data_IF_203827218512
#
_entry.id   IF_203827218512
#
_cell.length_a   1.000
_cell.length_b   1.000
_cell.length_c   1.000
_cell.angle_alpha   90.00
_cell.angle_beta   90.00
_cell.angle_gamma   90.00
#
_symmetry.space_group_name_H-M   'P 1'
#
loop_
_entity.id
_entity.type
_entity.pdbx_description
1 polymer ?
#
# COMPACT_ATOMS: atom_id res chain seq x y z
N UNK A 1 29.90 -16.43 -42.49
CA UNK A 1 29.56 -16.49 -41.41
C UNK A 1 30.10 -15.28 -40.17
N UNK A 2 29.43 -14.48 -40.79
CA UNK A 2 29.66 -12.69 -40.17
C UNK A 2 28.94 -13.31 -39.04
N UNK A 3 29.56 -13.06 -37.46
CA UNK A 3 29.00 -12.97 -36.29
C UNK A 3 27.97 -11.71 -35.88
N UNK A 4 26.83 -11.85 -35.47
CA UNK A 4 25.62 -11.04 -34.90
C UNK A 4 26.13 -10.21 -34.08
N UNK A 5 26.41 -9.25 -34.19
CA UNK A 5 27.37 -8.28 -32.67
C UNK A 5 25.80 -8.56 -32.11
N UNK A 6 25.49 -9.17 -30.72
CA UNK A 6 24.48 -8.88 -30.05
C UNK A 6 24.55 -7.65 -29.68
N UNK A 7 23.14 -7.12 -29.30
CA UNK A 7 23.07 -5.67 -29.22
C UNK A 7 22.93 -5.87 -27.55
N UNK A 8 24.07 -5.14 -26.78
CA UNK A 8 24.13 -5.47 -25.28
C UNK A 8 23.11 -4.27 -24.43
N UNK A 9 21.74 -4.64 -24.06
CA UNK A 9 21.15 -4.22 -23.09
C UNK A 9 21.98 -3.21 -21.89
N UNK A 10 21.72 -2.14 -23.13
CA UNK A 10 22.03 -0.91 -22.39
C UNK A 10 21.02 0.31 -21.56
N UNK A 11 21.61 0.16 -20.27
CA UNK A 11 21.45 1.41 -19.45
C UNK A 11 19.98 1.67 -18.62
N UNK A 12 19.00 1.18 -18.48
CA UNK A 12 18.04 1.75 -17.25
C UNK A 12 18.24 2.05 -15.76
N UNK A 13 18.64 1.30 -15.37
CA UNK A 13 19.82 1.49 -13.79
C UNK A 13 20.74 2.64 -14.14
N UNK A 14 21.81 2.84 -15.28
CA UNK A 14 22.70 4.20 -14.66
C UNK A 14 21.85 5.53 -15.09
N UNK A 15 20.97 5.49 -15.81
CA UNK A 15 20.04 6.93 -16.00
C UNK A 15 19.04 7.05 -14.28
N UNK A 16 18.67 5.89 -13.56
CA UNK A 16 18.08 6.38 -12.05
C UNK A 16 19.53 6.65 -11.64
N UNK A 17 20.54 6.06 -11.32
CA UNK A 17 22.01 6.27 -10.53
C UNK A 17 21.96 7.90 -10.93
N UNK A 18 22.19 8.61 -12.09
CA UNK A 18 22.88 9.54 -12.77
C UNK A 18 21.45 11.03 -11.91
N UNK A 19 20.01 10.40 -12.20
CA UNK A 19 19.31 10.98 -12.08
C UNK A 19 18.93 11.33 -10.15
N UNK A 20 19.36 10.08 -9.20
CA UNK A 20 19.56 10.01 -7.51
C UNK A 20 20.72 11.43 -7.62
N UNK A 21 21.78 11.25 -8.23
CA UNK A 21 23.05 11.91 -7.74
C UNK A 21 23.02 13.42 -8.17
N UNK A 22 21.86 13.43 -8.98
CA UNK A 22 21.49 15.36 -9.53
C UNK A 22 21.09 15.81 -8.44
N UNK A 23 19.69 14.79 -8.51
CA UNK A 23 18.36 15.93 -7.62
C UNK A 23 19.15 15.52 -5.53
N UNK A 24 19.82 14.78 -5.35
CA UNK A 24 20.84 14.69 -4.19
C UNK A 24 21.53 16.28 -4.07
N UNK A 25 22.40 16.54 -5.37
CA UNK A 25 23.25 17.49 -5.33
C UNK A 25 22.27 18.58 -5.12
N UNK A 26 20.81 18.58 -5.43
CA UNK A 26 19.93 20.15 -5.86
C UNK A 26 18.82 20.18 -4.51
N UNK A 27 19.15 19.14 -3.34
CA UNK A 27 18.23 19.03 -2.56
C UNK A 27 16.61 18.67 -2.73
N UNK A 28 16.40 18.22 -4.08
CA UNK A 28 14.79 17.79 -4.59
C UNK A 28 14.55 16.58 -3.68
N UNK A 29 14.43 16.86 -2.58
CA UNK A 29 14.18 15.67 -1.57
C UNK A 29 12.61 15.00 -2.52
N UNK A 30 11.93 15.65 -2.46
CA UNK A 30 10.19 15.35 -3.01
C UNK A 30 9.94 14.95 -3.94
N UNK A 31 11.14 15.20 -5.07
CA UNK A 31 11.56 14.75 -6.71
C UNK A 31 11.89 13.66 -6.72
N UNK A 32 12.97 13.50 -5.84
CA UNK A 32 14.13 12.01 -5.62
C UNK A 32 12.91 10.85 -5.17
N UNK A 33 12.43 11.05 -4.08
CA UNK A 33 11.58 10.17 -3.90
C UNK A 33 10.16 10.04 -4.86
N UNK A 34 9.59 10.46 -5.16
CA UNK A 34 8.44 10.33 -6.08
C UNK A 34 8.99 9.61 -7.53
N UNK A 35 10.29 9.84 -7.82
CA UNK A 35 11.23 9.17 -8.56
C UNK A 35 11.25 7.36 -8.40
N UNK A 36 12.26 8.19 -6.95
CA UNK A 36 12.57 6.13 -6.31
C UNK A 36 11.05 5.63 -6.38
N UNK A 37 10.36 5.61 -5.82
CA UNK A 37 8.85 4.85 -5.42
C UNK A 37 8.39 4.84 -6.93
N UNK A 38 8.85 5.18 -7.86
CA UNK A 38 7.95 4.77 -9.07
C UNK A 38 9.08 3.63 -10.31
N UNK A 39 10.38 3.63 -10.04
CA UNK A 39 11.41 2.58 -10.25
C UNK A 39 11.24 1.57 -9.77
N UNK A 40 11.45 0.10 -10.67
CA UNK A 40 11.26 -1.53 -10.18
C UNK A 40 12.18 -1.29 -9.31
N UNK A 41 12.09 -2.49 -8.65
CA UNK A 41 12.37 -2.78 -7.31
C UNK A 41 13.85 -3.29 -7.66
N UNK A 42 13.89 -4.39 -8.29
CA UNK A 42 15.31 -5.12 -9.21
C UNK A 42 16.31 -3.58 -9.92
N UNK A 43 15.68 -2.54 -10.55
CA UNK A 43 16.64 -1.48 -10.92
C UNK A 43 17.10 -0.73 -9.88
N UNK A 44 16.12 -0.49 -8.73
CA UNK A 44 16.52 -0.18 -7.77
C UNK A 44 17.23 -0.29 -6.54
N UNK A 45 17.25 -1.96 -6.67
CA UNK A 45 18.44 -2.77 -5.85
C UNK A 45 19.89 -2.51 -6.99
N UNK A 46 19.89 -2.88 -8.36
CA UNK A 46 21.21 -2.45 -9.46
C UNK A 46 21.65 -0.86 -9.09
N UNK A 47 20.76 -0.38 -8.91
CA UNK A 47 21.11 1.42 -8.81
C UNK A 47 22.01 1.75 -7.67
N UNK A 48 21.31 0.96 -6.60
CA UNK A 48 21.93 0.81 -5.58
C UNK A 48 23.24 0.51 -4.96
N UNK A 49 23.90 -0.08 -6.02
CA UNK A 49 25.38 -0.81 -5.64
C UNK A 49 25.99 -0.02 -6.35
N UNK A 50 25.61 0.58 -7.23
CA UNK A 50 26.74 2.16 -7.91
C UNK A 50 26.54 3.19 -7.10
N UNK A 51 25.74 3.36 -5.94
CA UNK A 51 25.72 4.99 -5.31
C UNK A 51 26.85 4.56 -4.78
N UNK A 52 27.24 6.21 -4.19
CA UNK A 52 28.87 5.78 -3.25
C UNK A 52 27.92 6.12 -1.49
N UNK A 53 28.47 5.69 -0.62
CA UNK A 53 28.19 5.72 0.61
C UNK A 53 27.01 6.49 1.50
N UNK A 54 27.58 8.03 0.71
CA UNK A 54 26.78 9.07 1.31
C UNK A 54 25.38 9.32 0.64
N UNK A 55 25.47 9.08 -0.93
CA UNK A 55 24.34 8.89 -1.50
C UNK A 55 23.25 8.08 -1.15
N UNK A 56 23.60 6.50 -0.82
CA UNK A 56 23.11 5.30 -0.73
C UNK A 56 22.29 5.53 0.88
N UNK A 57 23.14 6.27 1.89
CA UNK A 57 22.58 6.49 3.12
C UNK A 57 21.31 7.55 2.97
N UNK A 58 21.69 8.70 2.54
CA UNK A 58 20.80 9.90 2.00
C UNK A 58 19.48 9.47 1.41
N UNK A 59 19.46 8.38 0.43
CA UNK A 59 18.45 7.81 -0.61
C UNK A 59 17.54 7.25 0.34
N UNK A 60 18.63 6.05 1.03
CA UNK A 60 17.68 5.14 2.29
C UNK A 60 16.97 5.77 3.30
N UNK A 61 17.78 7.12 3.91
CA UNK A 61 17.17 7.61 4.88
C UNK A 61 15.71 8.41 4.12
N UNK A 62 15.83 8.87 2.89
CA UNK A 62 14.09 9.71 2.94
C UNK A 62 12.91 8.51 2.44
N UNK A 63 13.80 6.85 2.15
CA UNK A 63 12.91 6.08 1.92
C UNK A 63 12.21 5.39 2.98
N UNK A 64 13.15 5.42 3.82
CA UNK A 64 12.86 5.11 5.20
C UNK A 64 11.73 6.03 6.46
N UNK A 65 11.90 7.42 6.17
CA UNK A 65 11.37 8.31 6.92
C UNK A 65 10.25 8.45 5.73
N UNK A 66 9.69 7.90 4.72
CA UNK A 66 7.94 7.74 4.47
C UNK A 66 7.56 6.50 4.45
N UNK A 67 8.74 5.13 4.55
CA UNK A 67 7.72 3.94 4.92
C UNK A 67 7.82 4.08 6.41
N UNK A 68 6.65 5.05 6.55
CA UNK A 68 5.92 3.84 7.63
C UNK A 68 4.86 2.70 7.39
N UNK A 69 4.88 1.69 8.70
CA UNK A 69 4.10 1.02 8.39
C UNK A 69 2.96 0.62 7.40
N UNK A 70 2.29 2.45 7.22
CA UNK A 70 0.83 2.11 6.86
C UNK A 70 1.24 2.89 5.08
N UNK A 71 2.71 2.94 5.23
CA UNK A 71 3.09 3.24 3.61
C UNK A 71 3.93 1.78 3.05
N UNK A 72 3.99 1.35 3.80
CA UNK A 72 4.74 -0.45 3.31
C UNK A 72 3.00 -0.88 2.71
N UNK A 73 1.67 -0.66 3.59
CA UNK A 73 1.01 -1.58 3.11
C UNK A 73 0.01 -0.58 2.05
N UNK A 74 0.09 0.78 1.68
CA UNK A 74 0.00 1.07 0.39
C UNK A 74 0.07 0.74 -0.56
N UNK A 75 1.46 0.49 -0.55
CA UNK A 75 2.75 -0.06 -1.96
C UNK A 75 2.29 -1.10 -2.35
N UNK A 76 1.90 -2.25 -1.81
CA UNK A 76 0.83 -3.59 -1.55
C UNK A 76 -0.09 -2.83 -2.39
N UNK A 77 -1.13 -2.80 -1.77
CA UNK A 77 -2.16 -2.25 -2.48
C UNK A 77 -2.05 -1.25 -3.83
N UNK A 78 -1.23 -0.89 -4.55
CA UNK A 78 -0.81 0.21 -5.28
C UNK A 78 -0.51 -0.94 -6.60
N UNK A 79 0.33 -2.00 -5.61
CA UNK A 79 0.53 -3.18 -6.49
C UNK A 79 -0.75 -3.87 -7.29
N UNK A 80 -1.40 -4.35 -6.08
CA UNK A 80 -2.39 -5.57 -6.48
C UNK A 80 -3.37 -4.70 -7.52
N UNK A 81 -3.83 -3.36 -7.29
CA UNK A 81 -4.35 -2.26 -8.01
C UNK A 81 -3.86 -2.71 -9.83
N UNK A 82 -2.86 -1.99 -9.81
CA UNK A 82 -2.09 -1.79 -10.90
C UNK A 82 -1.97 -3.18 -11.85
N UNK A 83 -1.83 -4.58 -11.32
CA UNK A 83 -2.00 -5.75 -11.81
C UNK A 83 -3.43 -6.22 -12.28
N UNK A 84 -4.55 -5.69 -11.18
CA UNK A 84 -5.84 -5.55 -11.36
C UNK A 84 -6.01 -4.83 -12.56
N UNK A 85 -5.75 -4.17 -13.03
CA UNK A 85 -5.98 -2.72 -14.21
C UNK A 85 -5.15 -3.66 -15.20
N UNK A 86 -4.32 -4.16 -15.53
CA UNK A 86 -3.69 -4.75 -16.57
C UNK A 86 -4.59 -5.84 -17.00
N UNK A 87 -4.90 -6.98 -16.12
CA UNK A 87 -5.88 -7.76 -15.94
C UNK A 87 -7.15 -7.57 -16.59
N UNK A 88 -7.68 -6.14 -16.22
CA UNK A 88 -9.22 -5.71 -17.05
C UNK A 88 -8.74 -5.17 -18.00
N UNK A 89 -7.86 -4.56 -18.77
CA UNK A 89 -7.65 -3.91 -20.12
C UNK A 89 -7.41 -5.27 -21.18
N UNK A 90 -7.30 -6.63 -20.50
CA UNK A 90 -7.35 -7.56 -21.54
C UNK A 90 -8.59 -8.24 -21.54
N UNK A 91 -9.87 -7.56 -21.05
CA UNK A 91 -10.78 -8.18 -22.00
C UNK A 91 -11.65 -9.03 -21.16
N UNK A 92 -11.16 -9.83 -19.83
CA UNK A 92 -11.60 -10.90 -18.98
C UNK A 92 -12.39 -11.14 -17.57
N UNK A 93 -13.17 -9.51 -17.55
CA UNK A 93 -14.03 -9.72 -16.34
C UNK A 93 -15.39 -9.50 -16.75
N UNK A 94 -15.88 -10.52 -16.60
CA UNK A 94 -17.67 -10.37 -16.10
C UNK A 94 -18.25 -10.21 -14.98
N UNK A 95 -19.02 -9.55 -14.71
CA UNK A 95 -19.67 -9.38 -13.22
C UNK A 95 -20.37 -10.16 -12.68
N UNK A 96 -19.94 -11.36 -13.33
CA UNK A 96 -20.26 -12.82 -12.63
C UNK A 96 -19.53 -13.15 -11.13
N UNK A 97 -18.10 -12.35 -11.42
CA UNK A 97 -17.19 -12.90 -10.66
C UNK A 97 -16.56 -11.71 -9.19
N UNK A 98 -17.42 -10.84 -8.83
CA UNK A 98 -17.72 -9.85 -7.90
C UNK A 98 -17.38 -10.65 -6.44
N UNK A 99 -18.65 -11.73 -6.31
CA UNK A 99 -19.03 -12.45 -4.95
C UNK A 99 -17.29 -13.67 -4.68
N UNK A 100 -17.00 -14.07 -5.74
CA UNK A 100 -15.60 -14.71 -5.85
C UNK A 100 -14.53 -14.18 -5.82
N UNK A 101 -14.58 -12.27 -6.11
CA UNK A 101 -13.35 -11.73 -6.23
C UNK A 101 -13.72 -10.89 -4.35
N UNK A 102 -14.60 -10.57 -3.69
CA UNK A 102 -14.66 -10.59 -2.51
C UNK A 102 -14.87 -11.62 -1.26
N UNK A 103 -14.85 -12.75 -1.69
CA UNK A 103 -14.66 -13.64 -0.68
C UNK A 103 -13.21 -14.26 -0.76
N UNK A 104 -12.48 -14.06 -1.62
CA UNK A 104 -11.04 -14.23 -1.80
C UNK A 104 -10.43 -12.66 -1.02
N UNK A 105 -10.85 -11.76 -1.43
CA UNK A 105 -10.62 -11.16 -0.12
C UNK A 105 -10.20 -10.96 1.05
N UNK A 106 -11.87 -10.92 1.60
CA UNK A 106 -12.22 -11.60 3.08
C UNK A 106 -11.13 -12.38 3.55
N UNK A 107 -11.20 -13.48 2.82
CA UNK A 107 -10.44 -14.63 3.23
C UNK A 107 -8.85 -14.21 3.28
N UNK A 108 -8.52 -13.43 2.79
CA UNK A 108 -6.99 -12.81 3.21
C UNK A 108 -6.93 -11.83 3.89
N UNK A 109 -8.24 -11.10 4.05
CA UNK A 109 -8.18 -9.98 5.14
C UNK A 109 -8.66 -10.09 6.64
N UNK A 110 -9.17 -11.36 6.96
CA UNK A 110 -9.51 -11.36 7.66
C UNK A 110 -8.69 -12.10 8.78
N UNK A 111 -7.75 -13.27 8.47
CA UNK A 111 -6.09 -13.53 9.18
C UNK A 111 -5.59 -12.83 9.47
N UNK A 112 -5.89 -11.89 8.54
CA UNK A 112 -4.23 -11.17 8.41
C UNK A 112 -4.54 -9.59 9.76
N UNK A 113 -5.93 -9.33 9.46
CA UNK A 113 -6.34 -8.66 10.34
C UNK A 113 -6.90 -8.86 11.71
N UNK A 114 -6.86 -10.07 12.22
CA UNK A 114 -6.55 -11.06 13.23
C UNK A 114 -5.03 -10.84 14.11
N UNK A 115 -3.98 -11.10 12.88
CA UNK A 115 -2.72 -10.84 13.82
C UNK A 115 -2.57 -9.18 13.86
N UNK A 116 -3.00 -8.34 13.01
CA UNK A 116 -2.66 -6.86 12.87
C UNK A 116 -3.56 -6.59 14.22
N UNK A 117 -5.02 -6.98 14.54
CA UNK A 117 -5.88 -6.37 15.68
C UNK A 117 -5.16 -7.17 16.88
N UNK A 118 -5.25 -8.46 17.05
CA UNK A 118 -4.44 -8.35 18.35
C UNK A 118 -2.92 -8.26 18.70
N UNK A 119 -2.26 -7.50 17.63
CA UNK A 119 -1.00 -7.09 17.49
C UNK A 119 -0.88 -5.63 18.56
N UNK A 120 -2.25 -4.73 17.93
CA UNK A 120 -2.25 -3.51 18.19
C UNK A 120 -2.99 -3.33 19.11
N UNK A 121 -3.78 -4.25 19.74
CA UNK A 121 -4.71 -4.46 21.11
C UNK A 121 -3.83 -4.70 22.16
N UNK A 122 -2.61 -5.23 21.96
CA UNK A 122 -1.62 -5.78 22.42
C UNK A 122 -0.91 -4.81 23.17
N UNK A 123 -0.30 -3.93 21.77
CA UNK A 123 0.56 -3.06 21.64
C UNK A 123 -0.22 -1.97 22.49
N UNK A 124 -1.05 -1.74 22.59
CA UNK A 124 -2.37 -0.44 23.55
C UNK A 124 -2.09 -0.82 24.80
N UNK A 125 -2.16 -2.29 25.00
CA UNK A 125 -2.50 -2.21 26.59
C UNK A 125 -0.72 -1.66 27.03
N UNK A 126 0.58 -2.73 26.47
CA UNK A 126 1.74 -2.96 26.88
C UNK A 126 2.34 -1.80 26.84
N UNK A 127 2.41 -0.83 25.87
CA UNK A 127 3.17 0.44 25.82
C UNK A 127 2.06 1.69 25.23
N UNK A 128 1.21 1.94 25.36
CA UNK A 128 0.10 2.95 25.58
C UNK A 128 -0.66 3.03 27.27
N UNK A 129 0.12 1.58 27.79
CA UNK A 129 -0.91 0.92 29.26
C UNK A 129 -2.25 1.47 29.42
N UNK A 130 -3.38 1.00 28.08
CA UNK A 130 -4.36 1.03 28.49
C UNK A 130 -4.97 -0.03 29.01
N UNK A 131 -5.82 -0.27 29.95
CA UNK A 131 -6.01 -1.42 30.81
C UNK A 131 -7.20 -2.11 29.82
N UNK A 132 -6.66 -3.88 29.75
CA UNK A 132 -6.96 -4.73 29.01
C UNK A 132 -8.61 -4.26 28.34
N UNK A 133 -9.40 -3.61 29.28
CA UNK A 133 -10.31 -3.67 28.70
C UNK A 133 -10.79 -2.63 27.87
N UNK A 134 -9.98 -1.65 27.43
CA UNK A 134 -9.79 -0.38 26.51
C UNK A 134 -8.99 -0.99 24.99
N UNK A 135 -7.79 -2.16 25.23
CA UNK A 135 -7.59 -2.37 24.24
C UNK A 135 -7.84 -3.81 23.64
N UNK A 136 -9.10 -4.38 24.30
CA UNK A 136 -9.53 -5.10 23.17
C UNK A 136 -10.03 -4.65 22.16
N UNK A 137 -11.37 -3.34 22.50
CA UNK A 137 -12.04 -2.71 21.33
C UNK A 137 -10.64 -2.35 20.51
N UNK A 138 -10.10 -1.89 20.47
CA UNK A 138 -8.43 -1.41 19.68
C UNK A 138 -8.34 -2.56 18.63
N UNK A 139 -8.26 -3.59 19.15
CA UNK A 139 -7.70 -4.57 18.37
C UNK A 139 -9.15 -5.36 17.76
N UNK A 140 -10.20 -5.28 18.50
CA UNK A 140 -11.22 -6.04 17.27
C UNK A 140 -11.64 -4.69 16.44
N UNK A 141 -12.02 -3.59 16.44
CA UNK A 141 -12.18 -2.49 15.18
C UNK A 141 -11.15 -2.33 14.35
N UNK A 142 -9.94 -2.58 14.12
CA UNK A 142 -8.99 -2.85 13.72
C UNK A 142 -9.32 -4.20 12.51
N UNK A 143 -9.92 -5.23 13.01
CA UNK A 143 -10.23 -6.55 12.79
C UNK A 143 -11.60 -6.35 11.80
N UNK A 144 -12.56 -6.19 12.41
CA UNK A 144 -13.47 -5.39 11.59
C UNK A 144 -13.42 -4.28 10.71
N UNK A 145 -12.32 -3.63 10.43
CA UNK A 145 -12.73 -2.43 9.93
C UNK A 145 -11.19 -3.02 8.43
N UNK A 146 -10.58 -4.20 8.50
CA UNK A 146 -9.43 -4.68 7.60
C UNK A 146 -10.75 -5.44 6.98
N UNK A 147 -11.78 -5.87 7.40
CA UNK A 147 -12.75 -6.93 6.72
C UNK A 147 -13.89 -5.88 5.95
N UNK A 148 -13.89 -4.62 6.07
CA UNK A 148 -15.06 -3.59 5.77
C UNK A 148 -14.05 -2.97 4.77
N UNK A 149 -12.57 -2.78 4.68
CA UNK A 149 -11.65 -2.53 3.82
C UNK A 149 -11.59 -3.59 2.61
N UNK A 150 -11.76 -4.77 2.64
CA UNK A 150 -11.18 -5.88 1.96
C UNK A 150 -12.74 -5.73 1.02
N UNK A 151 -13.66 -5.46 1.43
CA UNK A 151 -15.10 -5.55 0.73
C UNK A 151 -15.31 -4.50 -0.14
N UNK A 152 -14.79 -3.24 0.73
CA UNK A 152 -14.72 -1.70 -0.63
C UNK A 152 -13.63 -2.11 -1.36
N UNK A 153 -12.80 -2.48 -0.92
CA UNK A 153 -11.56 -2.78 -2.20
C UNK A 153 -11.82 -3.68 -3.37
N UNK A 154 -12.84 -4.59 -3.18
CA UNK A 154 -13.01 -5.35 -4.33
C UNK A 154 -14.18 -4.45 -4.99
N UNK A 155 -15.25 -3.62 -4.35
CA UNK A 155 -16.08 -3.51 -5.24
C UNK A 155 -16.08 -2.01 -5.55
N UNK A 156 -15.49 -0.82 -4.73
CA UNK A 156 -15.06 0.63 -5.09
C UNK A 156 -14.72 0.75 -6.51
N UNK A 157 -13.82 -0.26 -7.30
CA UNK A 157 -13.46 -0.07 -8.40
C UNK A 157 -14.83 -0.07 -9.44
N UNK A 158 -15.58 -0.87 -9.20
CA UNK A 158 -16.76 -1.35 -10.04
C UNK A 158 -17.29 -0.16 -10.02
N UNK A 159 -18.00 0.47 -8.78
CA UNK A 159 -19.13 1.36 -8.87
C UNK A 159 -18.59 2.58 -9.47
N UNK A 160 -17.06 3.33 -9.62
CA UNK A 160 -16.64 3.58 -10.06
C UNK A 160 -17.13 4.22 -11.84
N UNK A 161 -16.30 2.24 -12.32
CA UNK A 161 -17.32 2.12 -13.43
C UNK A 161 -18.62 2.23 -13.84
N UNK A 162 -19.61 1.97 -12.99
CA UNK A 162 -20.73 2.28 -12.86
C UNK A 162 -21.57 3.59 -13.14
N UNK A 163 -20.72 4.47 -12.77
CA UNK A 163 -21.22 5.64 -12.81
C UNK A 163 -19.78 6.69 -13.83
N UNK A 164 -19.18 6.02 -14.71
CA UNK A 164 -18.74 6.55 -15.72
C UNK A 164 -17.09 7.17 -15.00
N UNK A 165 -16.86 7.11 -14.08
CA UNK A 165 -15.81 7.49 -13.55
C UNK A 165 -14.45 6.55 -13.87
N UNK A 166 -13.25 7.44 -14.08
CA UNK A 166 -12.13 6.11 -14.45
C UNK A 166 -11.80 5.44 -13.18
N UNK A 167 -11.70 4.50 -12.67
CA UNK A 167 -11.41 3.78 -12.12
C UNK A 167 -9.73 3.75 -11.66
N UNK A 168 -9.04 3.46 -12.88
CA UNK A 168 -7.48 3.80 -12.27
C UNK A 168 -7.15 5.38 -12.06
N UNK A 169 -7.22 6.31 -12.35
CA UNK A 169 -7.42 7.79 -11.65
C UNK A 169 -7.86 8.12 -10.19
N UNK A 170 -9.35 7.60 -9.93
CA UNK A 170 -10.04 7.87 -8.78
C UNK A 170 -9.68 6.74 -7.87
N UNK A 171 -9.66 5.38 -7.94
CA UNK A 171 -9.63 4.47 -6.85
C UNK A 171 -9.11 4.79 -5.58
N UNK A 172 -7.21 4.96 -5.85
CA UNK A 172 -6.46 5.20 -4.77
C UNK A 172 -6.84 6.56 -3.31
N UNK A 173 -7.34 7.73 -3.66
CA UNK A 173 -7.86 8.70 -3.17
C UNK A 173 -9.04 8.63 -2.43
N UNK A 174 -9.77 7.64 -3.28
CA UNK A 174 -11.75 7.17 -2.51
C UNK A 174 -11.42 6.10 -1.75
N UNK A 175 -10.60 4.87 -1.69
CA UNK A 175 -10.41 3.87 -0.86
C UNK A 175 -9.61 4.35 0.00
N UNK A 176 -8.78 5.02 0.25
CA UNK A 176 -7.86 5.83 1.60
C UNK A 176 -9.06 6.54 2.37
N UNK A 177 -9.96 7.78 1.48
CA UNK A 177 -11.03 7.88 2.59
C UNK A 177 -12.24 7.08 3.03
N UNK A 178 -13.01 6.20 2.56
CA UNK A 178 -13.50 5.78 2.57
C UNK A 178 -12.91 4.43 3.90
N UNK A 179 -12.05 4.18 3.66
CA UNK A 179 -11.12 3.03 4.89
C UNK A 179 -10.91 3.40 6.24
N UNK A 180 -10.47 4.84 6.03
CA UNK A 180 -10.84 6.36 7.10
C UNK A 180 -11.71 6.02 7.82
N UNK A 181 -12.36 6.32 7.08
CA UNK A 181 -14.12 6.72 7.36
C UNK A 181 -14.67 5.41 8.23
N UNK A 182 -14.89 4.09 7.77
CA UNK A 182 -15.23 2.40 8.00
C UNK A 182 -14.31 2.25 8.99
N UNK A 183 -13.30 2.79 9.06
CA UNK A 183 -11.97 2.11 10.40
C UNK A 183 -12.58 3.29 11.42
N UNK A 184 -12.95 4.31 11.15
CA UNK A 184 -13.39 5.49 12.88
C UNK A 184 -14.59 4.83 13.09
N UNK A 185 -15.34 4.76 11.77
CA UNK A 185 -17.05 3.92 12.05
C UNK A 185 -16.97 2.43 12.98
N UNK A 186 -16.01 1.98 12.53
CA UNK A 186 -15.99 0.21 13.30
C UNK A 186 -15.69 0.48 14.79
N UNK A 187 -14.12 1.26 14.87
CA UNK A 187 -13.67 2.25 16.20
C UNK A 187 -14.66 2.74 16.98
N UNK A 188 -15.65 3.25 16.80
CA UNK A 188 -16.58 4.33 17.95
C UNK A 188 -17.62 2.85 17.50
N UNK A 189 -17.90 2.34 17.07
CA UNK A 189 -19.11 1.25 16.96
C UNK A 189 -18.76 0.07 18.37
N UNK A 190 -17.47 -0.50 18.19
CA UNK A 190 -16.51 -1.04 19.26
C UNK A 190 -16.64 -0.36 20.41
N UNK A 191 -16.02 0.52 20.57
CA UNK A 191 -15.27 1.25 21.50
C UNK A 191 -16.46 1.99 22.33
N UNK A 192 -17.39 2.60 22.07
CA UNK A 192 -18.33 3.33 22.31
C UNK A 192 -19.59 2.69 23.07
N UNK A 193 -20.01 2.00 22.83
CA UNK A 193 -20.45 1.04 24.18
C UNK A 193 -19.48 1.09 25.51
N UNK A 194 -18.36 0.83 25.33
CA UNK A 194 -17.71 0.71 26.30
C UNK A 194 -16.32 2.20 26.74
N UNK A 195 -16.56 3.07 26.28
CA UNK A 195 -16.35 4.66 26.52
C UNK A 195 -18.14 5.09 27.48
N UNK A 196 -18.80 4.60 27.07
CA UNK A 196 -20.52 5.49 28.19
C UNK A 196 -20.52 4.62 28.86
N UNK A 197 -20.12 3.08 29.14
CA UNK A 197 -20.53 2.32 30.29
C UNK A 197 -19.50 2.88 31.29
N UNK A 198 -18.60 3.99 32.02
CA UNK A 198 -17.46 4.12 32.48
C UNK A 198 -18.30 5.44 33.40
#
# INVERSE_FOLDING_TARGET
>A
MAAAREAEPMKDSTIVVESVRKLLRRGATVHLLNMLVKVRPADLAEAFKSLDGEEKSAAFRLLAERASPQAAALLGLMHAATIMARGLSTGRISLRLVGGVIFKEIRIALPLGMIYGALLGVAAVLLVRLSPAEGLPVGLSLWLSMGMAAVLGAVLPMILKTIRVDPAAATSPFVTTAVDLLGLLAFFGVAGPHLVAQ
#
